data_IF_910842521031
#
_entry.id   IF_910842521031
#
_cell.length_a   1.000
_cell.length_b   1.000
_cell.length_c   1.000
_cell.angle_alpha   90.00
_cell.angle_beta   90.00
_cell.angle_gamma   90.00
#
_symmetry.space_group_name_H-M   'P 1'
#
loop_
_entity.id
_entity.type
_entity.pdbx_description
1 polymer ?
#
# COMPACT_ATOMS: atom_id res chain seq x y z
N UNK A 1 -0.64 27.72 29.24
CA UNK A 1 -0.69 26.53 28.22
C UNK A 1 0.71 26.85 27.11
N UNK A 2 1.54 26.23 27.61
CA UNK A 2 2.92 26.17 26.78
C UNK A 2 3.14 25.66 25.40
N UNK A 3 3.73 26.50 24.62
CA UNK A 3 3.65 26.13 23.09
C UNK A 3 4.32 24.54 22.36
N UNK A 4 5.15 23.72 24.09
CA UNK A 4 5.72 22.28 23.60
C UNK A 4 4.75 21.16 23.40
N UNK A 5 3.64 21.33 24.09
CA UNK A 5 2.71 20.29 24.29
C UNK A 5 1.83 20.89 22.67
N UNK A 6 1.98 21.25 21.61
CA UNK A 6 1.29 21.19 20.84
C UNK A 6 2.31 20.58 19.74
N UNK A 7 3.42 20.18 20.04
CA UNK A 7 4.58 19.43 19.21
C UNK A 7 4.76 17.82 19.89
N UNK A 8 3.99 17.71 20.96
CA UNK A 8 3.60 16.20 21.62
C UNK A 8 2.19 15.37 20.71
N UNK A 9 1.33 16.40 20.24
CA UNK A 9 0.63 15.82 19.23
C UNK A 9 0.40 15.58 18.10
N UNK A 10 1.30 15.91 17.45
CA UNK A 10 1.58 15.51 16.13
C UNK A 10 1.99 14.06 16.46
N UNK A 11 1.00 13.04 15.84
CA UNK A 11 0.73 11.94 15.41
C UNK A 11 2.20 11.54 14.54
N UNK A 12 2.87 10.69 14.93
CA UNK A 12 3.76 10.33 13.82
C UNK A 12 3.08 9.60 12.24
N UNK A 13 3.57 10.01 11.04
CA UNK A 13 3.08 9.39 10.03
C UNK A 13 3.09 7.85 10.04
N UNK A 14 3.66 7.01 10.62
CA UNK A 14 3.94 5.85 11.05
C UNK A 14 2.96 4.96 12.03
N UNK A 15 2.28 6.01 12.85
CA UNK A 15 1.58 6.07 14.41
C UNK A 15 0.26 6.20 13.35
N UNK A 16 -0.29 7.21 12.54
CA UNK A 16 -1.05 7.62 11.55
C UNK A 16 -1.21 6.21 10.81
N UNK A 17 -0.73 5.89 10.05
CA UNK A 17 -0.95 4.42 8.94
C UNK A 17 -1.35 3.63 9.84
N UNK A 18 -0.37 3.28 10.76
CA UNK A 18 -0.92 2.04 11.71
C UNK A 18 -2.51 2.18 12.32
N UNK A 19 -2.30 3.42 12.47
CA UNK A 19 -4.43 3.74 13.25
C UNK A 19 -5.33 3.45 12.24
N UNK A 20 -5.19 4.08 10.95
CA UNK A 20 -5.68 3.82 9.69
C UNK A 20 -5.93 2.82 9.17
N UNK A 21 -4.93 2.11 9.43
CA UNK A 21 -4.81 0.72 9.07
C UNK A 21 -5.89 -0.25 9.70
N UNK A 22 -5.55 0.09 11.40
CA UNK A 22 -6.93 -0.77 12.42
C UNK A 22 -8.14 -0.47 12.05
N UNK A 23 -8.20 0.93 11.77
CA UNK A 23 -9.80 1.24 11.96
C UNK A 23 -10.35 1.25 10.29
N UNK A 24 -9.44 0.63 9.49
CA UNK A 24 -9.84 0.20 8.56
C UNK A 24 -10.52 -1.08 8.33
N UNK A 25 -9.16 -1.68 8.85
CA UNK A 25 -9.57 -3.31 9.16
C UNK A 25 -11.22 -3.72 9.71
N UNK A 26 -11.16 -2.48 11.13
CA UNK A 26 -12.26 -3.53 12.30
C UNK A 26 -13.50 -2.37 11.33
N UNK A 27 -13.69 -1.41 10.55
CA UNK A 27 -14.69 -1.42 9.94
C UNK A 27 -15.29 -1.85 8.39
N UNK A 28 -14.25 -3.01 7.83
CA UNK A 28 -14.32 -3.69 6.34
C UNK A 28 -14.01 -5.28 6.44
N UNK A 29 -13.63 -5.25 7.73
CA UNK A 29 -13.14 -6.93 7.67
C UNK A 29 -11.60 -7.13 6.71
N UNK A 30 -11.31 -8.15 7.01
CA UNK A 30 -10.22 -9.06 6.62
C UNK A 30 -10.53 -9.62 5.14
N UNK A 31 -11.66 -9.20 4.68
CA UNK A 31 -11.56 -9.47 3.01
C UNK A 31 -11.64 -8.01 2.68
N UNK A 32 -11.81 -6.69 3.02
CA UNK A 32 -11.14 -5.51 2.74
C UNK A 32 -10.06 -5.31 1.94
N UNK A 33 -8.96 -5.94 2.78
CA UNK A 33 -7.62 -5.27 1.61
C UNK A 33 -7.47 -6.63 0.47
N UNK A 34 -8.26 -7.85 0.65
CA UNK A 34 -7.92 -8.32 -0.57
C UNK A 34 -8.77 -7.87 -1.49
N UNK A 35 -9.76 -7.42 -1.48
CA UNK A 35 -10.54 -6.83 -2.49
C UNK A 35 -10.14 -5.44 -2.97
N UNK A 36 -9.53 -4.61 -2.24
CA UNK A 36 -8.77 -3.46 -2.96
C UNK A 36 -7.42 -3.82 -3.71
N UNK A 37 -7.04 -4.96 -2.98
CA UNK A 37 -5.73 -5.70 -3.66
C UNK A 37 -6.10 -6.17 -4.88
N UNK A 38 -7.21 -6.60 -5.05
CA UNK A 38 -7.70 -7.16 -6.35
C UNK A 38 -8.19 -6.23 -7.62
N UNK A 39 -8.63 -5.26 -6.99
CA UNK A 39 -8.95 -4.20 -8.17
C UNK A 39 -7.85 -3.08 -8.04
N UNK A 40 -7.11 -2.86 -7.54
CA UNK A 40 -5.53 -1.98 -8.00
C UNK A 40 -4.72 -3.15 -8.45
N UNK A 41 -4.19 -4.34 -8.38
CA UNK A 41 -3.39 -4.77 -8.89
C UNK A 41 -3.54 -5.23 -10.24
N UNK A 42 -5.23 -5.44 -10.41
CA UNK A 42 -5.55 -5.54 -12.20
C UNK A 42 -5.05 -4.44 -12.49
N UNK A 43 -5.71 -3.31 -12.50
CA UNK A 43 -5.67 -1.77 -12.75
C UNK A 43 -4.65 -1.64 -12.79
N UNK A 44 -3.49 -1.70 -11.63
CA UNK A 44 -1.68 -1.86 -12.00
C UNK A 44 -1.34 -2.89 -12.83
N UNK A 45 -1.09 -3.01 -13.32
CA UNK A 45 -0.85 -4.13 -13.69
C UNK A 45 -1.42 -4.08 -15.27
N UNK A 46 -2.67 -3.95 -15.76
CA UNK A 46 -3.02 -3.45 -17.13
C UNK A 46 -2.53 -1.76 -17.64
N UNK A 47 -1.92 -1.22 -16.68
CA UNK A 47 -1.24 -0.19 -17.02
C UNK A 47 0.39 0.11 -16.77
N UNK A 48 0.48 -0.60 -16.28
CA UNK A 48 1.89 -1.53 -16.38
C UNK A 48 2.45 -2.30 -17.46
N UNK A 49 1.94 -2.90 -17.81
CA UNK A 49 1.68 -3.64 -19.22
C UNK A 49 1.73 -3.55 -20.44
N UNK A 50 0.27 -2.17 -20.46
CA UNK A 50 0.11 -1.17 -21.22
C UNK A 50 1.94 -0.38 -21.86
N UNK A 51 2.22 -0.08 -20.59
CA UNK A 51 3.13 0.91 -20.50
C UNK A 51 4.85 0.26 -20.62
N UNK A 52 4.75 -1.14 -20.71
CA UNK A 52 6.27 -1.66 -20.59
C UNK A 52 6.14 -3.06 -21.75
N UNK A 53 5.08 -3.44 -22.14
CA UNK A 53 4.93 -4.53 -22.47
C UNK A 53 5.10 -6.07 -21.44
N UNK A 54 5.22 -6.87 -22.07
CA UNK A 54 5.59 -8.03 -21.77
C UNK A 54 6.93 -8.27 -21.14
N UNK A 55 7.69 -7.84 -21.65
CA UNK A 55 9.17 -7.84 -21.23
C UNK A 55 9.83 -7.00 -19.87
N UNK A 56 8.89 -6.39 -19.63
CA UNK A 56 9.08 -5.94 -18.01
C UNK A 56 8.85 -7.00 -17.54
N UNK A 57 7.52 -7.93 -17.59
CA UNK A 57 7.31 -9.20 -16.45
C UNK A 57 8.32 -10.26 -16.69
N UNK A 58 9.08 -10.39 -17.53
CA UNK A 58 9.71 -11.15 -18.09
C UNK A 58 11.82 -10.82 -17.43
N UNK A 59 11.65 -9.66 -17.04
CA UNK A 59 13.43 -8.90 -16.80
C UNK A 59 12.85 -8.81 -15.07
N UNK A 60 11.53 -8.78 -14.80
CA UNK A 60 11.31 -8.75 -12.93
C UNK A 60 11.42 -10.45 -12.44
N UNK A 61 10.95 -11.57 -13.49
CA UNK A 61 10.81 -12.50 -13.10
C UNK A 61 11.88 -13.25 -13.08
N UNK A 62 12.84 -12.56 -13.81
CA UNK A 62 14.45 -13.51 -13.97
C UNK A 62 14.90 -12.91 -12.31
N UNK A 63 14.78 -11.21 -12.71
CA UNK A 63 15.43 -10.86 -11.17
C UNK A 63 14.91 -11.65 -9.59
N UNK A 64 14.03 -11.94 -9.73
CA UNK A 64 12.67 -12.75 -8.78
C UNK A 64 13.39 -13.77 -8.66
N UNK A 65 13.72 -14.61 -9.59
CA UNK A 65 13.75 -15.91 -9.37
C UNK A 65 15.25 -16.52 -9.63
N UNK A 66 16.15 -15.19 -10.02
CA UNK A 66 17.53 -15.59 -9.88
C UNK A 66 18.27 -15.80 -8.34
N UNK A 67 17.37 -16.09 -7.34
CA UNK A 67 17.97 -16.80 -5.94
C UNK A 67 18.27 -17.88 -5.74
#
# INVERSE_FOLDING_TARGET
>A
MSTEDTERIKMSRAEAGRKGGRTTKDRYGEGHFGRIGKIGGKKGGETTKRRYGSEFYQKIGRMGGSK
#
